data_IF_514680880491
#
_entry.id   IF_514680880491
#
_cell.length_a   1.000
_cell.length_b   1.000
_cell.length_c   1.000
_cell.angle_alpha   90.00
_cell.angle_beta   90.00
_cell.angle_gamma   90.00
#
_symmetry.space_group_name_H-M   'P 1'
#
loop_
_entity.id
_entity.type
_entity.pdbx_description
1 polymer ?
#
# COMPACT_ATOMS: atom_id res chain seq x y z
N UNK A 1 -1.27 10.58 3.68
CA UNK A 1 -0.68 11.61 4.38
C UNK A 1 0.25 11.46 5.74
N UNK A 2 0.55 9.65 5.11
CA UNK A 2 1.69 9.08 6.35
C UNK A 2 2.24 8.53 4.92
N UNK A 3 4.11 8.93 5.48
CA UNK A 3 5.46 8.70 4.61
C UNK A 3 6.00 10.01 4.41
N UNK A 4 5.84 10.90 4.52
CA UNK A 4 6.48 12.05 4.92
C UNK A 4 7.24 12.97 5.45
N UNK A 5 6.75 12.69 6.52
CA UNK A 5 7.41 13.11 7.45
C UNK A 5 8.38 12.19 7.97
N UNK A 6 8.89 11.31 7.36
CA UNK A 6 9.81 10.20 7.63
C UNK A 6 10.88 10.50 6.75
N UNK A 7 10.94 10.70 5.32
CA UNK A 7 11.97 11.28 5.17
C UNK A 7 12.72 12.86 4.84
N UNK A 8 11.41 13.68 5.20
CA UNK A 8 11.83 15.51 5.54
C UNK A 8 12.20 15.57 6.92
N UNK A 9 11.88 14.31 7.50
CA UNK A 9 12.89 14.86 9.21
C UNK A 9 14.34 14.21 9.24
N UNK A 10 14.96 14.71 9.18
CA UNK A 10 16.14 15.29 9.59
C UNK A 10 17.71 15.26 9.42
N UNK A 11 17.33 14.34 7.65
CA UNK A 11 18.82 14.42 6.80
C UNK A 11 18.82 15.13 5.57
N UNK A 12 18.24 15.45 4.84
CA UNK A 12 18.47 16.03 3.72
C UNK A 12 18.21 17.57 4.06
N UNK A 13 17.10 18.19 4.88
CA UNK A 13 17.37 19.64 4.72
C UNK A 13 18.53 20.26 5.44
N UNK A 14 18.40 19.24 6.74
CA UNK A 14 19.85 19.73 7.86
C UNK A 14 21.33 18.84 6.61
N UNK A 15 21.27 18.86 5.84
CA UNK A 15 22.57 18.20 4.87
C UNK A 15 22.50 19.62 3.92
N UNK A 16 21.37 20.75 3.78
CA UNK A 16 21.49 21.92 2.91
C UNK A 16 20.73 21.30 1.20
N UNK A 17 19.77 20.29 1.42
CA UNK A 17 18.82 19.76 0.50
C UNK A 17 17.93 21.19 -0.30
N UNK A 18 18.44 21.89 -1.51
CA UNK A 18 17.10 22.43 -1.63
C UNK A 18 16.05 22.16 -2.37
N UNK A 19 16.37 21.65 -3.29
CA UNK A 19 16.01 21.18 -4.31
C UNK A 19 15.27 19.25 -4.48
N UNK A 20 14.19 18.81 -4.26
CA UNK A 20 13.68 17.23 -4.99
C UNK A 20 12.86 17.37 -5.86
N UNK A 21 13.74 16.53 -6.62
CA UNK A 21 13.26 15.49 -8.12
C UNK A 21 11.94 14.05 -7.86
N UNK A 22 10.59 14.16 -8.10
CA UNK A 22 9.87 13.06 -7.56
C UNK A 22 9.37 12.09 -8.60
N UNK A 23 10.26 11.07 -9.70
CA UNK A 23 9.12 10.51 -10.57
C UNK A 23 7.85 9.83 -9.76
N UNK A 24 6.82 9.91 -9.70
CA UNK A 24 5.70 9.50 -9.12
C UNK A 24 4.56 10.53 -9.59
N UNK A 25 3.54 9.47 -10.31
CA UNK A 25 1.92 9.66 -10.75
C UNK A 25 0.69 9.39 -9.28
N UNK A 26 1.23 9.14 -8.42
CA UNK A 26 0.18 8.75 -6.94
C UNK A 26 1.21 8.97 -5.42
N UNK A 27 0.54 8.65 -4.49
CA UNK A 27 0.47 8.95 -3.53
C UNK A 27 1.96 9.40 -2.68
N UNK A 28 3.04 9.10 -3.23
CA UNK A 28 4.31 9.15 -3.48
C UNK A 28 4.54 11.09 -3.82
N UNK A 29 3.53 11.21 -4.16
CA UNK A 29 4.37 12.64 -5.04
C UNK A 29 3.42 13.67 -3.72
N UNK A 30 1.89 13.45 -3.92
CA UNK A 30 1.59 14.35 -2.66
C UNK A 30 2.35 14.30 -1.55
N UNK A 31 2.84 13.10 -1.34
CA UNK A 31 4.21 12.98 -0.24
C UNK A 31 4.85 13.79 -0.51
N UNK A 32 5.50 13.36 -1.19
CA UNK A 32 6.87 14.23 -1.18
C UNK A 32 6.81 15.84 -1.52
N UNK A 33 5.57 16.78 -2.28
CA UNK A 33 5.44 18.15 -2.33
C UNK A 33 4.48 18.52 -1.08
N UNK A 34 3.92 17.82 -0.07
CA UNK A 34 3.87 18.47 1.22
C UNK A 34 5.07 18.42 2.16
N UNK A 35 6.09 17.40 2.06
CA UNK A 35 6.89 17.83 3.38
C UNK A 35 7.71 18.57 2.37
N UNK A 36 8.17 18.53 1.17
CA UNK A 36 8.92 19.62 0.42
C UNK A 36 8.86 21.13 0.99
N UNK A 37 7.31 21.53 0.99
CA UNK A 37 6.90 22.55 1.29
C UNK A 37 7.10 22.85 2.71
N UNK A 38 6.69 21.91 3.93
CA UNK A 38 6.92 21.96 4.98
C UNK A 38 8.44 22.44 5.56
N UNK A 39 9.30 21.95 4.55
CA UNK A 39 10.75 22.29 5.19
C UNK A 39 11.01 23.51 3.95
N UNK A 40 10.45 24.30 3.65
CA UNK A 40 11.09 25.24 2.54
C UNK A 40 11.81 24.41 1.29
N UNK A 41 11.60 23.68 0.79
CA UNK A 41 12.18 22.67 -0.02
C UNK A 41 11.70 22.95 -1.83
N UNK A 42 12.28 23.03 -2.54
CA UNK A 42 11.51 23.23 -3.91
C UNK A 42 10.86 21.90 -4.72
N UNK A 43 10.22 21.59 -4.97
CA UNK A 43 9.57 20.07 -5.12
C UNK A 43 9.31 20.05 -6.93
N UNK A 44 9.88 19.02 -7.76
CA UNK A 44 9.44 18.92 -8.75
C UNK A 44 8.48 16.84 -8.95
N UNK A 45 7.45 17.33 -9.44
CA UNK A 45 6.83 16.74 -9.37
C UNK A 45 7.05 15.77 -10.99
N UNK A 46 7.59 14.97 -11.51
CA UNK A 46 7.82 14.02 -13.09
C UNK A 46 6.54 12.70 -13.08
N UNK A 47 5.62 13.00 -13.32
CA UNK A 47 4.85 11.40 -13.47
C UNK A 47 4.46 11.57 -15.35
N UNK A 48 3.97 10.21 -15.52
CA UNK A 48 3.80 9.62 -16.97
C UNK A 48 2.92 10.36 -17.79
N UNK A 49 2.13 10.09 -18.89
CA UNK A 49 1.11 10.38 -19.63
C UNK A 49 -0.11 9.40 -19.20
N UNK A 50 0.38 8.76 -18.67
CA UNK A 50 -0.35 7.45 -17.98
C UNK A 50 -1.34 7.62 -17.07
N UNK A 51 -0.67 8.71 -15.98
CA UNK A 51 -0.84 9.00 -14.68
C UNK A 51 -2.33 9.08 -14.86
N UNK A 52 -2.78 8.85 -13.70
CA UNK A 52 -4.31 9.22 -13.80
C UNK A 52 -5.12 10.90 -12.91
N UNK A 53 -5.84 11.42 -14.10
CA UNK A 53 -6.20 12.47 -14.21
C UNK A 53 -6.74 13.14 -12.87
N UNK A 54 -7.35 12.27 -12.43
CA UNK A 54 -8.42 13.29 -10.82
C UNK A 54 -6.53 13.29 -10.16
N UNK A 55 -5.53 11.83 -9.64
CA UNK A 55 -4.48 12.13 -8.85
C UNK A 55 -3.87 12.99 -9.35
N UNK A 56 -3.44 13.44 -10.76
CA UNK A 56 -3.11 14.88 -10.85
C UNK A 56 -3.44 16.02 -10.68
N UNK A 57 -5.04 16.32 -10.59
CA UNK A 57 -5.25 17.48 -10.20
C UNK A 57 -5.74 17.17 -8.65
N UNK A 58 -5.69 16.27 -7.91
CA UNK A 58 -5.44 16.31 -6.66
C UNK A 58 -4.12 16.83 -6.32
N UNK A 59 -2.78 16.24 -6.59
CA UNK A 59 -1.50 17.05 -6.61
C UNK A 59 -1.67 18.73 -6.83
N UNK A 60 -2.09 19.22 -7.66
CA UNK A 60 -2.31 20.57 -7.97
C UNK A 60 -2.84 21.16 -6.93
N UNK A 61 -3.75 20.58 -6.49
CA UNK A 61 -4.92 21.30 -5.68
C UNK A 61 -4.14 21.59 -4.33
N UNK A 62 -3.46 20.02 -3.75
CA UNK A 62 -3.13 20.02 -2.36
C UNK A 62 -2.06 20.80 -2.49
N UNK A 63 -1.10 21.08 -3.11
CA UNK A 63 0.64 21.34 -3.19
C UNK A 63 0.84 22.00 -4.62
N UNK A 64 0.17 23.17 -4.86
CA UNK A 64 0.38 24.54 -5.37
C UNK A 64 1.68 24.66 -6.00
N UNK A 65 2.75 24.43 -4.79
CA UNK A 65 3.91 24.99 -4.82
C UNK A 65 4.70 24.19 -5.82
N UNK A 66 4.15 22.79 -5.77
CA UNK A 66 5.44 21.84 -6.33
C UNK A 66 4.78 21.78 -7.87
N UNK A 67 6.27 22.02 -8.46
CA UNK A 67 6.49 22.02 -10.28
C UNK A 67 5.84 20.45 -10.97
N UNK A 68 5.03 20.57 -11.19
CA UNK A 68 4.33 19.29 -11.73
C UNK A 68 4.61 19.22 -13.64
N UNK A 69 5.64 18.16 -13.76
CA UNK A 69 5.58 18.07 -15.48
C UNK A 69 5.28 16.46 -15.56
N UNK A 70 4.31 16.85 -17.10
CA UNK A 70 4.00 15.31 -17.56
C UNK A 70 4.80 15.06 -18.66
N UNK A 71 5.85 13.61 -18.23
CA UNK A 71 6.48 12.99 -19.49
C UNK A 71 6.43 11.28 -19.61
N UNK A 72 6.65 10.84 -20.58
CA UNK A 72 6.94 9.89 -20.78
C UNK A 72 5.63 8.93 -21.01
N UNK A 73 5.47 7.84 -21.64
CA UNK A 73 4.44 6.85 -21.98
C UNK A 73 3.93 6.18 -20.31
N UNK A 74 5.24 5.84 -19.59
CA UNK A 74 5.00 4.89 -18.66
C UNK A 74 5.68 5.48 -17.47
N UNK A 75 5.89 5.02 -16.52
CA UNK A 75 6.89 5.50 -15.04
C UNK A 75 8.28 5.14 -15.44
N UNK A 76 8.64 4.38 -15.81
CA UNK A 76 10.28 3.87 -16.41
C UNK A 76 11.04 5.36 -16.94
N UNK A 77 9.77 6.07 -18.33
CA UNK A 77 10.74 7.02 -19.06
C UNK A 77 10.46 8.08 -18.06
N UNK A 78 9.14 8.18 -17.57
CA UNK A 78 9.47 9.64 -15.87
C UNK A 78 10.13 9.34 -15.15
N UNK A 79 10.31 8.10 -14.42
CA UNK A 79 11.84 8.15 -13.94
C UNK A 79 13.40 8.35 -14.49
N UNK A 80 13.32 8.02 -15.71
CA UNK A 80 14.45 8.36 -16.60
C UNK A 80 14.86 9.99 -16.73
N UNK A 81 13.66 10.66 -17.10
CA UNK A 81 13.31 11.99 -17.29
C UNK A 81 13.82 12.75 -16.06
N UNK A 82 13.06 12.10 -14.84
CA UNK A 82 13.61 12.79 -13.43
C UNK A 82 14.86 12.75 -13.41
N UNK A 83 15.50 11.73 -13.44
CA UNK A 83 17.19 11.30 -13.20
C UNK A 83 17.95 12.67 -14.02
N UNK A 84 17.53 13.01 -15.30
CA UNK A 84 17.80 13.64 -16.18
C UNK A 84 17.60 15.75 -15.47
N UNK A 85 16.90 15.52 -15.30
CA UNK A 85 16.35 16.96 -14.67
C UNK A 85 17.06 17.40 -13.19
N UNK A 86 17.59 16.01 -12.39
CA UNK A 86 18.45 16.33 -11.03
C UNK A 86 19.82 16.92 -12.17
N UNK A 87 20.37 15.92 -12.80
CA UNK A 87 21.82 17.00 -13.17
C UNK A 87 21.21 17.97 -14.07
N UNK A 88 20.53 18.64 -14.73
CA UNK A 88 20.01 19.61 -15.52
C UNK A 88 19.92 21.25 -14.28
N UNK A 89 19.79 20.45 -13.15
CA UNK A 89 19.21 21.87 -12.07
C UNK A 89 20.26 21.75 -11.47
N UNK A 90 21.42 20.54 -10.91
CA UNK A 90 22.40 20.58 -10.24
C UNK A 90 23.74 21.30 -11.40
N UNK A 91 23.60 21.60 -12.78
CA UNK A 91 24.29 22.00 -13.56
C UNK A 91 24.13 23.98 -13.79
N UNK A 92 22.38 23.85 -13.66
CA UNK A 92 21.77 25.21 -13.80
C UNK A 92 22.05 26.04 -12.56
N UNK A 93 22.60 25.50 -11.45
CA UNK A 93 22.83 25.48 -9.98
C UNK A 93 22.94 25.13 -9.02
N UNK A 94 24.76 25.80 -9.49
CA UNK A 94 25.90 25.03 -8.76
C UNK A 94 26.05 25.30 -7.40
N UNK A 95 25.52 25.85 -6.23
CA UNK A 95 25.11 26.16 -5.40
C UNK A 95 23.70 25.82 -4.89
N UNK A 96 23.09 24.84 -5.46
CA UNK A 96 22.40 24.33 -4.47
C UNK A 96 21.93 22.93 -4.61
N UNK A 97 21.66 21.96 -3.48
CA UNK A 97 21.93 20.80 -3.55
C UNK A 97 20.70 20.06 -3.79
N UNK A 98 20.46 19.12 -4.79
CA UNK A 98 19.53 18.10 -5.78
C UNK A 98 19.88 17.30 -5.56
N UNK A 99 18.12 16.04 -5.44
CA UNK A 99 18.18 15.43 -5.13
C UNK A 99 17.35 14.52 -5.86
N UNK A 100 17.63 13.09 -6.72
CA UNK A 100 15.75 12.47 -6.63
C UNK A 100 15.67 11.68 -5.29
N UNK A 101 14.23 11.91 -5.19
CA UNK A 101 13.42 11.20 -4.13
C UNK A 101 12.59 10.13 -4.81
N UNK A 102 13.64 8.85 -4.77
CA UNK A 102 12.71 7.96 -5.26
C UNK A 102 11.64 7.31 -4.57
N UNK A 103 10.39 6.95 -4.91
CA UNK A 103 9.07 6.62 -4.58
C UNK A 103 9.15 5.46 -3.64
N UNK A 104 10.36 4.96 -3.46
CA UNK A 104 10.35 3.14 -2.39
C UNK A 104 11.87 2.92 -2.16
N UNK A 105 12.41 3.30 -3.29
CA UNK A 105 13.39 2.53 -3.40
C UNK A 105 14.88 3.19 -2.70
N UNK A 106 14.66 3.62 -1.38
CA UNK A 106 15.64 4.35 -0.76
C UNK A 106 15.85 4.07 0.66
N UNK A 107 16.95 4.11 1.01
CA UNK A 107 17.31 3.84 3.03
C UNK A 107 16.78 4.90 4.15
N UNK A 108 16.98 6.16 3.22
CA UNK A 108 15.79 6.67 3.87
C UNK A 108 14.62 7.22 4.45
N UNK A 109 13.37 6.09 3.29
CA UNK A 109 12.38 6.14 3.31
C UNK A 109 12.32 5.21 4.47
N UNK A 110 12.47 3.32 3.83
CA UNK A 110 12.41 2.64 4.50
C UNK A 110 12.79 3.14 6.29
N UNK A 111 13.97 3.95 6.26
CA UNK A 111 14.62 4.10 8.03
C UNK A 111 13.00 4.59 8.86
N UNK A 112 12.34 5.49 8.47
CA UNK A 112 11.21 6.60 8.89
C UNK A 112 9.99 5.42 9.02
N UNK A 113 10.15 4.65 8.30
CA UNK A 113 8.76 3.65 7.51
C UNK A 113 8.80 2.75 8.72
N UNK A 114 9.84 2.76 9.61
CA UNK A 114 9.89 2.23 11.13
C UNK A 114 9.03 2.19 12.34
N UNK A 115 9.27 3.85 11.96
CA UNK A 115 8.33 4.45 13.35
C UNK A 115 6.89 4.10 13.47
N UNK A 116 6.12 3.35 12.08
CA UNK A 116 5.10 2.53 12.13
C UNK A 116 4.91 1.29 13.71
N UNK A 117 6.21 0.58 13.31
CA UNK A 117 6.46 -0.68 14.65
C UNK A 117 6.66 0.12 15.81
N UNK A 118 7.49 1.38 15.92
CA UNK A 118 7.56 2.34 17.11
C UNK A 118 6.26 3.16 17.66
N UNK A 119 5.22 3.42 16.96
CA UNK A 119 4.15 3.67 17.11
C UNK A 119 3.29 2.29 18.18
N UNK A 120 3.15 1.02 17.43
CA UNK A 120 2.60 0.08 18.02
C UNK A 120 2.90 0.29 19.76
N UNK A 121 1.76 1.03 20.26
CA UNK A 121 1.64 1.07 21.55
C UNK A 121 2.19 -0.13 22.84
N UNK A 122 2.66 0.32 23.64
CA UNK A 122 2.99 -0.79 24.80
C UNK A 122 2.34 -1.48 25.22
N UNK A 123 1.36 -1.27 24.97
CA UNK A 123 0.18 -2.19 25.02
C UNK A 123 -0.54 -3.19 24.19
N UNK A 124 -0.19 -2.72 23.19
CA UNK A 124 -0.11 -4.07 22.08
C UNK A 124 0.85 -5.11 22.27
N UNK A 125 2.11 -4.99 22.36
CA UNK A 125 3.68 -5.59 22.42
C UNK A 125 3.43 -6.12 20.83
N UNK A 126 4.66 -7.12 20.71
CA UNK A 126 4.94 -7.54 20.01
C UNK A 126 3.80 -8.48 18.92
N UNK A 127 3.18 -8.25 17.84
CA UNK A 127 2.23 -8.90 17.52
C UNK A 127 2.73 -10.03 16.80
N UNK A 128 1.82 -11.36 16.79
CA UNK A 128 2.03 -12.49 15.86
C UNK A 128 2.45 -12.53 14.14
N UNK A 129 1.38 -11.70 13.89
CA UNK A 129 1.02 -11.00 12.55
C UNK A 129 0.99 -9.77 12.32
N UNK A 130 1.98 -9.34 11.31
CA UNK A 130 1.88 -7.39 10.81
C UNK A 130 1.23 -8.02 8.63
N UNK A 131 0.03 -7.81 8.52
CA UNK A 131 -0.29 -7.61 7.56
C UNK A 131 -0.06 -6.53 6.43
N UNK A 132 0.94 -6.02 5.50
CA UNK A 132 1.13 -4.91 4.88
C UNK A 132 1.15 -5.24 2.88
N UNK A 133 0.81 -4.40 2.41
CA UNK A 133 0.48 -4.90 0.74
C UNK A 133 1.83 -3.95 0.28
N UNK A 134 2.52 -4.54 -0.49
CA UNK A 134 3.32 -4.26 -1.27
C UNK A 134 3.13 -3.75 -3.09
N UNK A 135 3.77 -2.29 -2.82
CA UNK A 135 4.19 -1.84 -4.16
C UNK A 135 5.36 -2.33 -4.66
N UNK A 136 6.31 -1.26 -4.47
CA UNK A 136 7.68 -1.18 -4.77
C UNK A 136 8.49 -1.74 -4.02
N UNK A 137 8.07 -2.27 -2.45
CA UNK A 137 8.07 -2.80 -1.11
C UNK A 137 8.81 -1.98 0.02
N UNK A 138 9.18 -0.55 -0.23
CA UNK A 138 9.48 0.19 0.51
C UNK A 138 8.63 0.05 2.09
N UNK A 139 7.82 0.18 2.05
CA UNK A 139 6.64 0.04 3.68
C UNK A 139 7.35 -1.39 4.05
N UNK A 140 7.15 -2.44 3.56
CA UNK A 140 7.61 -3.80 3.64
C UNK A 140 8.74 -3.79 4.26
N UNK A 141 9.81 -2.86 3.30
CA UNK A 141 11.59 -3.09 3.86
C UNK A 141 11.33 -2.13 5.57
N UNK A 142 10.73 -1.05 5.34
CA UNK A 142 10.67 -0.86 6.74
C UNK A 142 10.19 -1.03 8.03
N UNK A 143 8.85 -1.70 7.54
CA UNK A 143 8.19 -2.59 8.70
C UNK A 143 9.23 -3.97 9.04
N UNK A 144 9.92 -4.50 8.20
CA UNK A 144 10.53 -5.43 8.20
C UNK A 144 11.69 -5.20 9.56
N UNK A 145 12.95 -3.69 8.86
CA UNK A 145 13.77 -3.44 10.14
C UNK A 145 13.18 -2.67 11.18
N UNK A 146 12.22 -2.14 11.29
CA UNK A 146 11.63 -1.98 12.71
C UNK A 146 11.38 -2.93 13.52
N UNK A 147 10.83 -3.48 12.83
CA UNK A 147 10.40 -5.51 13.64
C UNK A 147 11.78 -5.49 14.36
N UNK A 148 12.85 -5.69 13.38
CA UNK A 148 14.36 -5.87 14.20
C UNK A 148 14.96 -5.14 15.04
N UNK A 149 14.48 -3.83 14.71
CA UNK A 149 15.24 -2.47 15.88
C UNK A 149 14.55 -2.90 17.19
N UNK A 150 13.10 -3.54 16.94
CA UNK A 150 12.49 -3.81 18.56
C UNK A 150 12.97 -5.58 18.95
N UNK A 151 13.72 -6.11 18.83
CA UNK A 151 13.94 -7.35 18.88
C UNK A 151 12.72 -8.53 18.50
N UNK A 152 11.80 -7.88 17.54
CA UNK A 152 10.72 -8.80 17.13
C UNK A 152 10.80 -9.50 16.20
N UNK A 153 11.82 -10.25 15.67
CA UNK A 153 12.09 -10.86 15.06
C UNK A 153 11.27 -12.86 14.68
N UNK A 154 10.58 -12.69 15.67
CA UNK A 154 9.52 -14.01 16.00
C UNK A 154 8.03 -13.24 14.81
N UNK A 155 7.94 -11.95 14.78
CA UNK A 155 6.70 -11.45 14.26
C UNK A 155 6.96 -11.96 12.35
N UNK A 156 5.53 -12.57 12.02
CA UNK A 156 5.72 -13.25 11.07
C UNK A 156 4.98 -12.35 9.55
N UNK A 157 5.07 -11.66 8.75
CA UNK A 157 4.80 -10.56 8.03
C UNK A 157 3.96 -11.31 7.02
N UNK A 158 2.54 -11.13 6.31
CA UNK A 158 2.29 -10.93 5.26
C UNK A 158 2.22 -10.31 4.37
N UNK A 159 2.52 -10.26 3.37
CA UNK A 159 2.74 -9.32 1.89
C UNK A 159 1.82 -9.42 1.36
N UNK A 160 1.02 -8.82 0.85
CA UNK A 160 -0.22 -8.85 0.05
C UNK A 160 -0.49 -8.23 -1.21
N UNK A 161 -0.23 -8.27 -2.95
CA UNK A 161 -0.30 -7.57 -3.90
C UNK A 161 -1.31 -8.21 -4.27
N UNK A 162 -2.02 -7.50 -5.05
CA UNK A 162 -3.36 -7.78 -6.39
C UNK A 162 -2.79 -8.70 -7.59
N UNK A 163 -3.78 -9.58 -7.96
CA UNK A 163 -2.80 -9.80 -9.02
C UNK A 163 -2.96 -8.74 -10.40
N UNK A 164 -1.94 -9.01 -11.80
CA UNK A 164 -1.59 -7.68 -12.15
C UNK A 164 -0.74 -6.41 -11.23
N UNK A 165 -0.64 -6.83 -10.72
CA UNK A 165 0.24 -5.51 -9.78
C UNK A 165 1.18 -6.82 -8.69
N UNK A 166 1.39 -8.21 -9.10
CA UNK A 166 2.30 -9.12 -8.27
C UNK A 166 3.64 -9.26 -8.28
N UNK A 167 4.51 -8.12 -8.94
CA UNK A 167 6.04 -7.86 -8.85
C UNK A 167 6.61 -8.85 -7.69
N UNK A 168 6.52 -9.01 -6.30
CA UNK A 168 7.17 -9.69 -5.62
C UNK A 168 6.85 -10.98 -5.48
N UNK A 169 5.32 -11.45 -6.29
CA UNK A 169 4.86 -12.78 -5.56
C UNK A 169 5.37 -13.12 -7.30
N UNK A 170 5.50 -12.81 -8.45
CA UNK A 170 6.31 -13.04 -9.75
C UNK A 170 7.78 -13.70 -9.74
N UNK A 171 8.43 -12.51 -8.70
CA UNK A 171 9.63 -12.52 -8.39
C UNK A 171 10.45 -13.68 -7.63
N UNK A 172 9.53 -13.52 -6.84
CA UNK A 172 9.59 -15.30 -6.13
C UNK A 172 9.47 -16.29 -6.59
N UNK A 173 8.68 -16.30 -7.18
CA UNK A 173 8.14 -17.66 -8.38
C UNK A 173 9.25 -17.93 -9.34
N UNK A 174 9.63 -17.51 -9.62
CA UNK A 174 10.72 -16.98 -11.03
C UNK A 174 12.05 -17.50 -10.36
N UNK A 175 11.98 -17.27 -9.20
CA UNK A 175 13.87 -16.97 -8.25
C UNK A 175 14.60 -16.08 -8.75
N UNK A 176 14.28 -14.77 -9.43
CA UNK A 176 14.81 -13.46 -9.93
C UNK A 176 13.89 -12.45 -9.57
N UNK A 177 14.44 -11.16 -9.67
CA UNK A 177 13.64 -10.15 -9.87
C UNK A 177 13.26 -10.17 -11.06
N UNK A 178 12.39 -9.47 -11.27
CA UNK A 178 11.25 -9.36 -12.58
C UNK A 178 10.46 -8.31 -12.73
N UNK A 179 10.77 -7.10 -14.28
CA UNK A 179 10.20 -6.18 -14.02
C UNK A 179 8.76 -6.71 -14.87
N UNK A 180 8.07 -5.76 -14.66
CA UNK A 180 6.40 -5.27 -14.59
C UNK A 180 6.04 -4.68 -15.37
N UNK A 181 6.36 -4.36 -16.70
CA UNK A 181 6.31 -2.41 -17.14
C UNK A 181 5.16 -2.05 -17.22
N UNK A 182 4.02 -3.40 -17.13
CA UNK A 182 2.82 -2.93 -17.19
C UNK A 182 1.40 -3.77 -16.24
N UNK A 183 1.42 -3.12 -14.89
CA UNK A 183 0.31 -3.35 -14.12
C UNK A 183 -0.84 -3.21 -14.93
N UNK A 184 -1.66 -4.46 -14.55
CA UNK A 184 -2.74 -4.47 -15.33
C UNK A 184 -3.83 -4.70 -14.25
N UNK A 185 -3.75 -3.75 -12.86
CA UNK A 185 -4.49 -3.91 -11.77
C UNK A 185 -4.91 -2.54 -11.13
N UNK A 186 -6.36 -2.45 -10.87
CA UNK A 186 -6.88 -1.14 -10.60
C UNK A 186 -6.16 -0.75 -9.39
N UNK A 187 -5.55 -1.49 -8.59
CA UNK A 187 -4.80 -0.95 -7.30
C UNK A 187 -3.38 -0.08 -7.89
N UNK A 188 -3.45 1.22 -8.75
CA UNK A 188 -2.64 1.76 -9.03
C UNK A 188 -1.42 1.71 -8.10
N UNK A 189 -1.61 2.47 -6.61
CA UNK A 189 -0.33 2.47 -5.28
C UNK A 189 0.33 1.01 -5.66
N UNK A 190 -0.11 -0.46 -5.79
CA UNK A 190 0.99 -1.29 -5.57
C UNK A 190 1.58 -1.19 -7.06
N UNK A 191 1.14 -0.65 -8.11
CA UNK A 191 1.59 -0.91 -9.31
C UNK A 191 2.78 -0.72 -9.71
N UNK A 192 4.34 -0.97 -8.78
CA UNK A 192 5.42 -0.26 -8.96
C UNK A 192 6.22 -1.83 -10.10
N UNK A 193 6.95 -1.31 -11.59
CA UNK A 193 7.90 -2.18 -12.39
C UNK A 193 8.54 -2.83 -11.75
N UNK A 194 8.97 -2.73 -10.65
CA UNK A 194 10.60 -3.59 -10.32
C UNK A 194 10.27 -3.06 -8.70
N UNK A 195 10.38 -4.44 -7.73
CA UNK A 195 10.77 -3.62 -6.03
C UNK A 195 11.89 -3.50 -6.21
N UNK A 196 12.02 -2.71 -4.79
CA UNK A 196 13.10 -2.18 -4.21
C UNK A 196 14.34 -3.20 -4.11
N UNK A 197 15.34 -3.22 -4.06
CA UNK A 197 16.65 -4.14 -4.50
C UNK A 197 16.16 -4.76 -2.66
N UNK A 198 16.27 -3.64 -1.42
CA UNK A 198 16.23 -4.30 -0.13
C UNK A 198 14.83 -5.15 -0.24
N UNK A 199 13.95 -5.10 -0.15
CA UNK A 199 12.47 -5.82 -0.51
C UNK A 199 12.89 -7.30 -1.29
N UNK A 200 13.42 -7.37 -2.30
CA UNK A 200 13.87 -8.45 -2.95
C UNK A 200 14.73 -9.51 -1.93
N UNK A 201 15.99 -9.01 -1.07
CA UNK A 201 16.63 -9.56 -0.40
C UNK A 201 15.77 -10.24 0.82
N UNK A 202 14.63 -9.34 1.43
CA UNK A 202 13.82 -9.60 2.34
C UNK A 202 13.01 -10.63 2.21
N UNK A 203 12.76 -10.53 1.08
CA UNK A 203 11.55 -11.77 0.67
C UNK A 203 11.76 -12.99 0.69
N UNK A 204 13.39 -13.58 1.25
CA UNK A 204 13.64 -14.89 1.30
C UNK A 204 13.54 -15.21 2.57
N UNK A 205 13.06 -14.12 3.42
CA UNK A 205 12.90 -14.69 4.67
C UNK A 205 11.84 -15.54 4.99
N UNK A 206 12.22 -16.39 5.79
CA UNK A 206 11.05 -17.81 6.34
C UNK A 206 9.89 -16.74 7.27
N UNK A 207 10.19 -16.32 7.68
CA UNK A 207 8.97 -15.28 8.14
C UNK A 207 8.36 -14.26 7.53
N UNK A 208 8.47 -14.44 6.14
CA UNK A 208 7.52 -13.73 5.36
C UNK A 208 6.50 -14.62 4.62
N UNK A 209 5.57 -14.28 4.08
CA UNK A 209 4.64 -15.06 3.66
C UNK A 209 4.27 -14.24 2.39
N UNK A 210 4.42 -14.04 1.21
CA UNK A 210 3.44 -13.32 -0.08
C UNK A 210 2.50 -14.08 -0.32
N UNK A 211 1.22 -13.22 -0.89
CA UNK A 211 0.01 -13.79 -0.99
C UNK A 211 -0.67 -12.74 -1.97
N UNK A 212 -1.50 -13.44 -2.99
CA UNK A 212 -2.11 -12.39 -3.87
C UNK A 212 -3.63 -12.13 -3.21
N UNK A 213 -4.03 -11.52 -3.93
CA UNK A 213 -5.88 -11.33 -4.03
C UNK A 213 -6.14 -10.73 -5.55
N UNK A 214 -7.39 -10.96 -5.77
CA UNK A 214 -7.90 -10.19 -6.85
C UNK A 214 -8.29 -8.88 -6.94
N UNK A 215 -8.34 -7.68 -7.64
CA UNK A 215 -9.02 -6.68 -7.53
C UNK A 215 -10.19 -6.85 -7.08
N UNK A 216 -10.84 -7.90 -6.92
CA UNK A 216 -12.59 -7.70 -7.07
C UNK A 216 -12.41 -7.66 -5.14
N UNK A 217 -11.52 -8.92 -4.70
CA UNK A 217 -11.35 -9.33 -3.10
C UNK A 217 -11.00 -7.62 -2.60
N UNK A 218 -10.00 -6.93 -2.96
CA UNK A 218 -9.83 -6.04 -3.00
C UNK A 218 -10.29 -4.66 -2.23
N UNK A 219 -11.96 -4.62 -3.70
CA UNK A 219 -12.86 -3.79 -3.41
C UNK A 219 -13.75 -4.08 -2.50
N UNK A 220 -14.18 -5.46 -2.65
CA UNK A 220 -15.32 -5.90 -1.31
C UNK A 220 -14.42 -5.68 -0.17
N UNK A 221 -13.47 -5.75 0.15
CA UNK A 221 -13.03 -5.35 1.45
C UNK A 221 -12.51 -3.69 1.30
N UNK A 222 -12.56 -2.64 0.45
CA UNK A 222 -12.66 -1.51 0.82
C UNK A 222 -14.11 -1.16 1.33
N UNK A 223 -15.15 -1.79 0.78
CA UNK A 223 -16.65 -1.87 1.03
C UNK A 223 -17.03 -2.14 2.86
N UNK A 224 -16.39 -3.61 2.67
CA UNK A 224 -16.85 -3.63 4.02
C UNK A 224 -15.92 -2.70 5.14
N UNK A 225 -14.93 -2.37 4.54
CA UNK A 225 -14.11 -1.22 5.50
C UNK A 225 -14.62 -0.50 5.91
N UNK A 226 -15.33 0.27 4.48
CA UNK A 226 -16.13 1.55 5.35
C UNK A 226 -17.29 1.47 5.87
N UNK A 227 -18.41 0.22 5.53
CA UNK A 227 -19.38 0.31 6.21
C UNK A 227 -18.95 -0.40 7.85
N UNK A 228 -18.00 -0.99 8.10
CA UNK A 228 -17.51 -1.19 9.74
C UNK A 228 -16.51 -0.15 10.04
N UNK A 229 -15.76 1.04 9.76
CA UNK A 229 -15.05 1.42 10.32
C UNK A 229 -15.11 3.12 9.96
N UNK A 230 -16.51 3.38 8.94
CA UNK A 230 -16.57 4.66 8.67
C UNK A 230 -15.24 5.38 7.69
N UNK A 231 -14.46 4.62 7.33
CA UNK A 231 -13.30 5.25 6.49
C UNK A 231 -12.89 4.95 4.98
N UNK A 232 -13.29 5.56 3.89
CA UNK A 232 -12.99 5.19 2.81
C UNK A 232 -11.07 5.05 2.05
N UNK A 233 -11.03 3.98 1.21
CA UNK A 233 -9.61 3.88 1.29
C UNK A 233 -9.26 3.46 0.15
N UNK A 234 -8.14 3.48 -0.28
CA UNK A 234 -7.74 2.75 -1.82
C UNK A 234 -7.55 1.06 -1.94
N UNK A 235 -7.88 0.52 -3.07
CA UNK A 235 -7.45 -0.82 -3.36
C UNK A 235 -6.35 -1.24 -3.24
N UNK A 236 -5.30 -0.15 -3.32
CA UNK A 236 -4.25 -0.85 -2.06
C UNK A 236 -4.12 -1.44 -1.20
N UNK A 237 -5.19 -0.64 -0.35
CA UNK A 237 -4.99 -0.64 1.23
C UNK A 237 -6.16 -1.92 1.39
N UNK A 238 -7.29 -2.08 0.39
CA UNK A 238 -8.33 -2.45 0.46
C UNK A 238 -7.37 -4.64 0.06
N UNK A 239 -6.32 -4.50 -0.68
CA UNK A 239 -5.32 -5.19 -0.89
C UNK A 239 -5.26 -6.51 0.46
N UNK A 240 -4.52 -5.42 2.02
CA UNK A 240 -4.36 -5.86 2.72
C UNK A 240 -5.58 -6.41 3.71
N UNK A 241 -6.62 -5.31 3.17
CA UNK A 241 -7.60 -5.75 4.19
C UNK A 241 -8.57 -6.99 3.67
N UNK A 242 -8.47 -7.45 2.63
CA UNK A 242 -9.06 -8.52 1.71
C UNK A 242 -8.70 -9.97 2.13
N UNK A 243 -7.26 -9.65 3.55
CA UNK A 243 -6.91 -11.00 3.41
C UNK A 243 -7.29 -11.41 5.04
N UNK A 244 -8.11 -10.38 5.52
CA UNK A 244 -8.97 -10.25 6.33
C UNK A 244 -10.52 -11.10 6.17
N UNK A 245 -11.20 -10.00 5.48
CA UNK A 245 -12.47 -10.20 5.36
C UNK A 245 -12.82 -11.68 4.17
N UNK A 246 -11.77 -12.12 3.74
CA UNK A 246 -12.19 -13.55 2.83
C UNK A 246 -11.42 -14.72 3.79
N UNK A 247 -11.19 -14.22 4.93
CA UNK A 247 -10.75 -15.37 5.52
C UNK A 247 -9.73 -16.22 5.07
N UNK A 248 -8.71 -15.43 4.20
CA UNK A 248 -7.40 -15.77 3.68
C UNK A 248 -6.21 -16.33 4.92
N UNK A 249 -6.39 -15.69 6.20
CA UNK A 249 -5.15 -15.64 7.16
C UNK A 249 -5.91 -17.01 8.07
N UNK A 250 -7.04 -17.16 8.02
CA UNK A 250 -7.61 -19.05 8.86
C UNK A 250 -6.82 -19.59 7.28
N UNK A 251 -6.89 -19.25 6.82
CA UNK A 251 -6.48 -20.50 5.02
C UNK A 251 -5.21 -20.58 5.82
N UNK A 252 -4.54 -19.55 5.80
CA UNK A 252 -2.39 -19.83 5.78
C UNK A 252 -2.13 -20.42 7.23
N UNK A 253 -3.16 -19.80 8.34
CA UNK A 253 -2.62 -21.03 9.34
C UNK A 253 -3.17 -22.50 9.15
N UNK A 254 -4.24 -23.11 8.90
CA UNK A 254 -4.51 -23.89 8.43
C UNK A 254 -3.11 -24.49 7.62
N UNK A 255 -3.05 -24.16 6.84
CA UNK A 255 -1.80 -24.21 5.86
C UNK A 255 -0.46 -24.48 6.38
N UNK A 256 -0.30 -23.72 7.88
CA UNK A 256 0.99 -23.75 8.30
C UNK A 256 1.72 -22.86 7.67
N UNK A 257 1.38 -22.05 6.48
CA UNK A 257 2.46 -20.91 6.37
C UNK A 257 2.67 -19.64 6.92
N UNK A 258 1.80 -19.42 8.11
CA UNK A 258 1.89 -18.67 8.84
C UNK A 258 1.59 -18.92 10.46
N UNK A 259 1.99 -18.14 11.64
CA UNK A 259 1.82 -19.12 13.03
C UNK A 259 0.55 -18.57 13.43
N UNK A 260 -0.38 -19.75 14.52
CA UNK A 260 -1.80 -19.51 14.72
C UNK A 260 -1.62 -18.21 15.73
N UNK A 261 -1.92 -16.87 14.84
CA UNK A 261 -1.71 -16.19 15.80
C UNK A 261 -2.53 -15.12 17.03
N UNK A 262 -2.97 -14.98 18.05
CA UNK A 262 -3.70 -14.46 18.64
C UNK A 262 -4.15 -12.88 18.42
N UNK A 263 -2.87 -11.74 17.63
CA UNK A 263 -2.77 -10.89 17.54
C UNK A 263 -2.19 -10.48 16.39
N UNK A 264 -3.37 -10.13 15.55
CA UNK A 264 -2.74 -9.32 14.10
C UNK A 264 -2.91 -8.26 13.65
N UNK A 265 -2.02 -7.91 13.35
CA UNK A 265 -1.74 -5.96 13.07
C UNK A 265 -1.86 -5.82 11.30
N UNK A 266 -2.74 -5.21 10.83
CA UNK A 266 -3.26 -4.42 9.24
C UNK A 266 -2.01 -2.95 9.55
N UNK A 267 -1.70 -3.11 8.16
CA UNK A 267 -0.83 -1.50 8.07
C UNK A 267 -1.90 -0.84 7.13
N UNK A 268 -2.99 -0.24 7.56
CA UNK A 268 -4.05 0.75 6.51
C UNK A 268 -3.41 2.21 6.09
N UNK A 269 -2.79 1.65 4.91
CA UNK A 269 -1.84 2.54 3.96
C UNK A 269 -3.36 4.11 3.50
N UNK A 270 -3.97 4.03 4.12
CA UNK A 270 -4.94 4.77 3.33
C UNK A 270 -5.59 4.92 1.92
N UNK A 271 -5.06 6.22 1.85
CA UNK A 271 -4.62 6.64 -0.21
C UNK A 271 -5.41 7.84 -0.21
N UNK A 272 -5.14 8.53 -0.87
CA UNK A 272 -5.26 10.08 -1.42
C UNK A 272 -6.42 10.38 -2.78
N UNK A 273 -5.77 9.11 -3.37
CA UNK A 273 -6.62 9.08 -4.52
C UNK A 273 -8.46 8.05 -4.68
N UNK A 274 -8.85 8.50 -3.77
CA UNK A 274 -10.16 7.98 -3.65
C UNK A 274 -11.05 8.83 -3.44
N UNK A 275 -12.18 8.04 -3.78
CA UNK A 275 -13.71 8.83 -3.66
C UNK A 275 -14.95 7.89 -3.72
N UNK A 276 -16.05 8.42 -3.67
CA UNK A 276 -17.21 7.40 -3.68
C UNK A 276 -17.45 7.50 -5.14
N UNK A 277 -17.41 8.41 -6.16
CA UNK A 277 -17.41 8.27 -7.46
C UNK A 277 -16.05 7.06 -7.63
N UNK A 278 -14.91 7.76 -7.30
CA UNK A 278 -14.13 6.03 -7.58
C UNK A 278 -14.04 4.59 -7.24
N UNK A 279 -14.90 4.75 -6.11
CA UNK A 279 -15.55 3.33 -5.84
C UNK A 279 -16.56 3.09 -6.47
N UNK A 280 -17.22 3.65 -6.88
CA UNK A 280 -18.39 3.16 -8.09
C UNK A 280 -17.71 2.51 -9.54
N UNK A 281 -16.71 3.74 -9.44
CA UNK A 281 -16.20 3.22 -10.86
C UNK A 281 -15.48 2.06 -11.16
N UNK A 282 -14.95 1.54 -9.82
CA UNK A 282 -13.82 -0.05 -9.70
C UNK A 282 -14.71 -0.95 -9.57
N UNK A 283 -15.73 -0.72 -8.82
CA UNK A 283 -17.24 -1.97 -8.52
C UNK A 283 -17.81 -1.86 -10.27
N UNK A 284 -17.89 -1.18 -11.42
CA UNK A 284 -18.16 -0.99 -12.26
C UNK A 284 -17.11 -1.68 -12.99
N UNK A 285 -16.32 -1.62 -13.08
CA UNK A 285 -14.57 -2.36 -13.58
C UNK A 285 -14.63 -3.44 -13.00
N UNK A 286 -14.97 -4.20 -11.95
CA UNK A 286 -14.56 -5.90 -11.33
C UNK A 286 -15.77 -6.39 -11.95
N UNK A 287 -16.97 -6.17 -11.71
CA UNK A 287 -18.23 -6.46 -12.02
C UNK A 287 -18.96 -7.01 -13.74
N UNK A 288 -17.77 -5.96 -14.15
CA UNK A 288 -17.87 -6.09 -16.19
C UNK A 288 -16.96 -7.30 -16.59
N UNK A 289 -15.99 -7.51 -15.83
CA UNK A 289 -14.94 -8.98 -15.76
C UNK A 289 -15.68 -10.16 -15.56
N UNK A 290 -16.50 -10.12 -14.54
CA UNK A 290 -17.19 -11.44 -14.03
C UNK A 290 -18.51 -11.92 -15.02
N UNK A 291 -19.06 -10.71 -15.43
CA UNK A 291 -20.11 -10.81 -16.76
C UNK A 291 -19.49 -11.65 -17.94
N UNK A 292 -17.97 -11.68 -18.69
CA UNK A 292 -17.68 -12.07 -19.91
C UNK A 292 -17.63 -13.36 -19.36
N UNK A 293 -16.58 -14.09 -17.69
CA UNK A 293 -16.44 -15.39 -17.94
C UNK A 293 -17.74 -16.22 -17.42
N UNK A 294 -19.10 -15.37 -17.34
CA UNK A 294 -20.58 -16.18 -17.33
C UNK A 294 -20.95 -16.62 -18.65
N UNK A 295 -20.23 -15.63 -19.83
CA UNK A 295 -21.12 -16.07 -20.94
C UNK A 295 -19.89 -16.90 -21.45
N UNK A 296 -19.35 -17.50 -21.08
CA UNK A 296 -17.77 -18.59 -21.43
C UNK A 296 -18.81 -20.25 -20.88
N UNK A 297 -19.31 -20.21 -20.29
CA UNK A 297 -19.31 -21.36 -19.51
C UNK A 297 -21.31 -21.55 -19.61
N UNK A 298 -21.86 -21.40 -20.47
CA UNK A 298 -23.16 -21.63 -21.03
C UNK A 298 -23.71 -21.76 -22.01
N UNK A 299 -22.82 -22.74 -22.86
CA UNK A 299 -23.68 -23.65 -24.34
C UNK A 299 -23.62 -25.16 -23.99
N UNK A 300 -24.37 -25.72 -23.17
CA UNK A 300 -24.44 -27.15 -23.13
C UNK A 300 -25.96 -27.10 -22.87
N UNK A 301 -26.99 -27.45 -24.34
CA UNK A 301 -27.92 -27.22 -24.03
C UNK A 301 -28.98 -28.88 -23.17
N UNK A 302 -29.41 -29.09 -21.71
CA UNK A 302 -30.26 -30.02 -21.46
C UNK A 302 -31.23 -30.31 -22.21
N UNK A 303 -31.41 -31.29 -22.59
CA UNK A 303 -32.95 -32.22 -23.40
C UNK A 303 -33.57 -32.51 -22.34
N UNK A 304 -35.01 -32.27 -22.60
CA UNK A 304 -36.60 -32.68 -21.95
C UNK A 304 -36.67 -33.46 -19.93
N UNK A 305 -37.67 -33.14 -19.38
CA UNK A 305 -38.81 -33.10 -20.43
C UNK A 305 -39.64 -32.58 -19.28
N UNK A 306 -40.82 -32.04 -19.26
CA UNK A 306 -42.02 -31.28 -18.54
C UNK A 306 -43.20 -32.04 -17.38
N UNK A 307 -44.29 -31.53 -16.77
CA UNK A 307 -44.94 -32.45 -16.03
C UNK A 307 -45.32 -30.95 -14.83
N UNK A 308 -46.42 -30.53 -15.04
CA UNK A 308 -47.59 -30.17 -14.27
C UNK A 308 -47.40 -28.53 -13.83
N UNK A 309 -48.71 -27.71 -14.33
CA UNK A 309 -49.25 -26.29 -14.28
C UNK A 309 -49.59 -26.17 -12.94
N UNK A 310 -50.27 -24.84 -13.21
CA UNK A 310 -51.85 -24.10 -12.76
C UNK A 310 -51.24 -23.77 -11.40
N UNK A 311 -50.94 -22.41 -10.83
CA UNK A 311 -52.54 -21.54 -10.32
C UNK A 311 -52.04 -19.75 -10.93
N UNK A 312 -52.44 -19.33 -10.93
CA UNK A 312 -52.46 -17.50 -11.61
C UNK A 312 -53.33 -16.91 -10.50
N UNK A 313 -53.51 -15.75 -10.79
CA UNK A 313 -52.75 -14.88 -9.91
C UNK A 313 -54.02 -14.02 -9.39
N UNK A 314 -53.95 -12.70 -8.07
CA UNK A 314 -54.78 -11.88 -7.88
C UNK A 314 -53.64 -10.41 -7.68
N UNK A 315 -53.94 -9.63 -8.42
CA UNK A 315 -53.36 -8.18 -8.76
C UNK A 315 -54.31 -7.35 -7.70
N UNK A 316 -53.88 -6.32 -6.95
CA UNK A 316 -54.43 -4.78 -6.76
C UNK A 316 -53.36 -3.95 -6.41
N UNK A 317 -52.87 -3.02 -6.95
CA UNK A 317 -52.76 -1.76 -7.07
C UNK A 317 -52.97 -0.86 -5.54
N UNK A 318 -52.13 -0.09 -5.59
CA UNK A 318 -51.99 1.64 -5.40
C UNK A 318 -52.54 2.28 -4.26
N UNK A 319 -51.41 2.40 -3.52
CA UNK A 319 -51.21 4.59 -3.48
C UNK A 319 -50.31 4.92 -2.19
N UNK A 320 -49.64 6.02 -2.84
CA UNK A 320 -49.51 7.32 -2.30
C UNK A 320 -50.29 7.87 -1.37
N UNK A 321 -49.32 8.45 0.03
CA UNK A 321 -49.81 9.67 0.24
C UNK A 321 -48.74 10.22 1.30
N UNK A 322 -48.17 11.55 1.43
CA UNK A 322 -47.29 12.12 2.20
C UNK A 322 -47.84 12.46 3.46
N UNK A 323 -47.18 12.71 4.65
CA UNK A 323 -47.04 13.28 5.79
C UNK A 323 -45.72 13.41 6.43
N UNK A 324 -44.93 14.77 6.29
CA UNK A 324 -44.86 15.57 6.77
C UNK A 324 -44.56 15.71 8.57
N UNK A 325 -43.11 15.88 8.76
CA UNK A 325 -43.07 17.03 10.12
C UNK A 325 -42.34 16.19 11.09
N UNK A 326 -41.08 17.15 11.25
CA UNK A 326 -40.18 17.70 12.40
C UNK A 326 -40.10 17.22 13.33
N UNK A 327 -38.75 16.87 13.47
CA UNK A 327 -38.02 17.03 15.10
C UNK A 327 -36.74 17.88 14.75
N UNK A 328 -36.77 19.05 15.28
CA UNK A 328 -35.01 20.16 15.30
C UNK A 328 -34.64 19.71 16.66
N UNK A 329 -33.05 19.89 17.38
CA UNK A 329 -32.54 19.84 18.39
C UNK A 329 -32.26 21.20 18.98
N UNK A 330 -33.26 21.68 20.12
CA UNK A 330 -32.74 22.41 20.79
C UNK A 330 -31.07 23.04 20.63
N UNK A 331 -30.54 24.44 20.52
CA UNK A 331 -29.75 25.53 20.97
C UNK A 331 -29.82 25.74 22.63
N UNK A 332 -28.50 25.34 23.64
CA UNK A 332 -28.02 26.01 24.38
C UNK A 332 -27.25 26.68 24.56
N UNK A 333 -27.36 28.22 24.62
CA UNK A 333 -26.04 29.61 24.43
C UNK A 333 -25.77 29.48 25.78
N UNK A 334 -24.22 29.11 25.94
CA UNK A 334 -23.74 29.88 27.52
C UNK A 334 -22.45 30.98 27.17
N UNK A 335 -22.73 32.23 27.13
CA UNK A 335 -21.49 33.06 27.12
C UNK A 335 -20.88 33.45 28.00
N UNK A 336 -19.73 32.80 28.50
CA UNK A 336 -18.72 33.30 28.83
C UNK A 336 -17.50 32.35 29.10
N UNK A 337 -16.25 32.66 27.94
CA UNK A 337 -14.92 31.69 27.91
C UNK A 337 -14.20 32.81 27.01
N UNK A 338 -13.58 34.09 27.77
CA UNK A 338 -12.44 34.90 26.94
C UNK A 338 -11.51 34.06 26.64
N UNK A 339 -11.00 33.83 25.24
CA UNK A 339 -9.47 33.09 24.31
C UNK A 339 -8.93 33.96 25.07
N UNK A 340 -8.15 34.00 25.96
CA UNK A 340 -6.29 34.50 25.90
C UNK A 340 -5.47 33.79 24.56
N UNK A 341 -5.49 34.71 23.78
CA UNK A 341 -4.56 34.22 22.19
C UNK A 341 -2.87 33.95 22.98
N UNK A 342 -2.79 33.13 23.27
CA UNK A 342 -0.91 32.79 23.44
C UNK A 342 -0.14 32.76 22.07
N UNK A 343 0.37 33.08 21.64
CA UNK A 343 1.52 33.45 20.69
C UNK A 343 2.06 31.90 20.11
N UNK A 344 2.06 30.85 19.96
CA UNK A 344 2.25 29.21 19.77
C UNK A 344 3.11 29.49 18.89
N UNK A 345 3.78 29.41 18.52
CA UNK A 345 5.15 28.72 17.88
C UNK A 345 4.69 27.57 16.45
N UNK A 346 4.71 27.28 15.18
CA UNK A 346 3.83 26.35 14.65
C UNK A 346 4.53 25.30 15.80
N UNK A 347 4.06 24.28 16.31
CA UNK A 347 4.13 22.65 16.97
C UNK A 347 4.09 21.44 15.68
N UNK A 348 5.19 21.38 14.91
CA UNK A 348 4.97 20.39 13.99
C UNK A 348 4.04 19.43 14.29
N UNK A 349 3.15 19.10 13.97
CA UNK A 349 2.14 18.19 13.59
C UNK A 349 2.75 16.40 13.76
N UNK A 350 2.33 16.15 15.08
CA UNK A 350 2.57 14.68 15.86
C UNK A 350 1.88 13.61 14.59
N UNK A 351 2.39 12.33 14.39
CA UNK A 351 2.18 11.48 13.29
C UNK A 351 0.88 10.77 14.49
N UNK A 352 -0.46 10.57 14.28
CA UNK A 352 -1.57 9.62 15.08
C UNK A 352 -1.47 8.76 14.49
N UNK A 353 -1.17 7.48 14.75
CA UNK A 353 -1.68 5.89 14.04
C UNK A 353 -2.63 5.86 15.02
N UNK A 354 -4.05 5.62 14.71
CA UNK A 354 -5.45 5.45 15.11
C UNK A 354 -5.20 3.89 15.11
N UNK A 355 -4.91 2.96 16.01
CA UNK A 355 -4.66 1.70 16.85
C UNK A 355 -6.76 1.28 16.40
N UNK A 356 -7.17 0.62 15.53
CA UNK A 356 -8.26 0.53 15.51
C UNK A 356 -8.37 -1.16 15.75
N UNK A 357 -8.97 -0.98 17.16
CA UNK A 357 -9.43 -2.21 18.26
C UNK A 357 -11.06 -2.89 17.48
N UNK A 358 -11.45 -4.13 17.31
CA UNK A 358 -12.70 -4.30 17.66
C UNK A 358 -12.23 -5.14 19.19
N UNK A 359 -13.52 -4.71 19.55
CA UNK A 359 -13.96 -5.37 20.61
C UNK A 359 -13.68 -6.43 21.14
N UNK A 360 -13.07 -7.75 21.72
CA UNK A 360 -12.95 -8.78 21.89
C UNK A 360 -14.56 -9.44 22.27
N UNK A 361 -14.70 -10.06 21.11
CA UNK A 361 -15.89 -11.47 21.02
C UNK A 361 -16.20 -11.98 22.08
N UNK A 362 -16.82 -11.15 23.03
CA UNK A 362 -17.38 -12.41 24.04
C UNK A 362 -17.29 -14.03 23.82
N UNK A 363 -16.03 -14.66 24.12
CA UNK A 363 -16.16 -16.04 24.12
C UNK A 363 -16.76 -16.55 25.70
N UNK A 364 -17.53 -17.00 25.53
CA UNK A 364 -17.87 -17.81 27.24
C UNK A 364 -16.99 -19.02 27.40
N UNK A 365 -16.27 -18.78 28.35
CA UNK A 365 -15.79 -19.52 28.69
C UNK A 365 -15.45 -21.28 28.99
N UNK A 366 -14.04 -21.36 28.94
CA UNK A 366 -14.18 -22.87 29.11
C UNK A 366 -12.66 -22.56 29.65
N UNK A 367 -12.29 -22.98 30.90
CA UNK A 367 -11.50 -23.17 31.77
C UNK A 367 -10.55 -24.34 31.20
N UNK A 368 -9.42 -24.07 32.17
CA UNK A 368 -8.11 -24.78 33.02
C UNK A 368 -7.29 -25.65 32.21
N UNK A 369 -6.02 -25.66 32.57
CA UNK A 369 -4.82 -26.56 32.76
C UNK A 369 -3.76 -26.25 31.84
N UNK A 370 -2.72 -26.01 31.88
CA UNK A 370 -1.17 -26.22 31.49
C UNK A 370 -1.16 -27.34 32.61
N UNK A 371 0.29 -27.98 31.89
CA UNK A 371 1.51 -28.20 33.10
C UNK A 371 2.73 -27.60 32.67
N UNK A 372 3.46 -27.69 33.26
CA UNK A 372 4.97 -27.04 33.64
C UNK A 372 5.67 -28.11 33.26
N UNK A 373 6.74 -27.42 33.06
CA UNK A 373 7.97 -28.04 32.45
C UNK A 373 9.50 -27.37 32.31
N UNK A 374 10.17 -27.30 33.24
CA UNK A 374 12.06 -26.74 33.13
C UNK A 374 12.76 -27.96 32.41
N UNK A 375 13.57 -27.52 31.44
CA UNK A 375 14.77 -28.07 31.20
C UNK A 375 15.95 -26.83 30.78
N UNK A 376 16.89 -26.88 31.51
CA UNK A 376 18.12 -26.53 31.14
C UNK A 376 19.00 -27.51 29.86
N UNK A 377 19.49 -26.70 28.95
CA UNK A 377 21.27 -26.78 28.68
C UNK A 377 21.86 -26.67 27.70
N UNK A 378 22.82 -25.67 28.10
CA UNK A 378 23.94 -25.27 27.37
C UNK A 378 24.26 -24.99 25.66
N UNK A 379 24.57 -23.82 25.67
CA UNK A 379 25.92 -23.71 24.67
C UNK A 379 26.59 -23.95 23.11
N UNK A 380 26.27 -23.61 22.26
CA UNK A 380 27.32 -23.72 21.01
C UNK A 380 27.40 -22.19 20.68
N UNK A 381 29.05 -21.90 20.20
CA UNK A 381 29.76 -20.95 19.87
C UNK A 381 29.57 -20.69 18.52
N UNK A 382 29.59 -19.88 17.50
CA UNK A 382 30.66 -19.06 16.55
C UNK A 382 30.17 -19.35 15.26
N UNK A 383 30.03 -18.31 14.27
CA UNK A 383 30.11 -18.55 12.80
C UNK A 383 29.40 -16.58 12.59
N UNK A 384 30.34 -15.58 12.69
CA UNK A 384 30.30 -14.52 12.54
C UNK A 384 30.57 -14.23 11.09
N UNK A 385 29.70 -13.94 10.07
CA UNK A 385 30.17 -13.73 8.94
C UNK A 385 29.30 -11.98 8.44
N UNK A 386 30.18 -10.87 8.71
CA UNK A 386 30.43 -9.69 8.62
C UNK A 386 30.19 -9.45 6.77
N UNK A 387 28.58 -9.26 6.36
CA UNK A 387 28.92 -8.69 5.36
C UNK A 387 28.73 -7.32 4.54
N UNK A 388 29.96 -6.78 4.08
CA UNK A 388 30.67 -5.55 3.76
C UNK A 388 29.42 -4.42 3.34
N UNK A 389 29.19 -3.15 3.31
CA UNK A 389 28.33 -2.25 3.24
C UNK A 389 28.96 -1.56 1.84
N UNK A 390 29.69 -2.02 0.79
CA UNK A 390 29.73 -1.45 -0.15
C UNK A 390 29.79 -2.06 -1.64
N UNK A 391 29.10 -3.29 -1.16
CA UNK A 391 28.55 -3.66 -3.46
C UNK A 391 27.32 -3.00 -3.61
N UNK A 392 27.32 -1.73 -3.69
CA UNK A 392 26.13 -1.12 -4.84
C UNK A 392 26.73 -0.98 -6.09
N UNK A 393 25.63 -2.04 -6.82
CA UNK A 393 25.94 -1.98 -8.59
C UNK A 393 24.62 -1.19 -8.91
N UNK A 394 25.44 -0.31 -9.98
CA UNK A 394 24.30 0.60 -10.92
C UNK A 394 23.68 0.30 -11.56
N UNK A 395 21.97 0.20 -11.23
CA UNK A 395 20.64 0.71 -12.55
C UNK A 395 21.05 0.33 -13.43
N UNK A 396 22.19 1.18 -14.41
CA UNK A 396 22.12 1.28 -15.74
C UNK A 396 22.72 -0.18 -16.59
N UNK A 397 22.84 -1.02 -15.74
CA UNK A 397 23.20 -2.31 -16.58
C UNK A 397 22.43 -3.29 -16.83
N UNK A 398 20.92 -3.12 -15.83
CA UNK A 398 19.60 -4.16 -15.70
C UNK A 398 18.85 -3.76 -17.46
N UNK A 399 19.02 -2.77 -17.50
CA UNK A 399 18.28 -2.20 -18.56
C UNK A 399 19.16 -2.52 -20.15
N UNK A 400 20.39 -2.93 -20.27
CA UNK A 400 20.89 -2.90 -21.36
C UNK A 400 20.69 -3.99 -22.11
N UNK A 401 20.13 -5.12 -21.09
CA UNK A 401 20.09 -6.73 -21.48
C UNK A 401 19.70 -6.85 -22.03
N UNK A 402 18.40 -6.17 -22.61
CA UNK A 402 16.88 -6.40 -22.73
C UNK A 402 16.90 -5.83 -24.16
N UNK A 403 17.46 -5.68 -25.03
CA UNK A 403 17.59 -5.14 -26.45
C UNK A 403 18.53 -5.91 -27.19
N UNK A 404 18.76 -6.86 -27.31
CA UNK A 404 19.27 -7.17 -28.45
C UNK A 404 19.50 -9.22 -28.21
N UNK A 405 18.10 -9.69 -28.66
CA UNK A 405 17.39 -11.37 -29.37
C UNK A 405 16.35 -10.74 -29.88
N UNK A 406 16.48 -10.37 -31.58
CA UNK A 406 15.60 -9.88 -32.78
C UNK A 406 16.58 -10.31 -34.00
N UNK A 407 16.58 -11.93 -34.45
CA UNK A 407 15.87 -11.98 -35.50
C UNK A 407 17.21 -12.16 -36.44
N UNK A 408 17.92 -13.35 -36.78
CA UNK A 408 18.58 -14.15 -37.81
C UNK A 408 18.16 -15.26 -37.93
N UNK A 409 17.28 -15.65 -38.83
CA UNK A 409 16.61 -16.40 -39.42
C UNK A 409 17.46 -16.82 -40.96
N UNK A 410 18.49 -17.79 -41.07
CA UNK A 410 19.52 -17.59 -41.66
C UNK A 410 18.93 -19.19 -42.49
N UNK A 411 18.53 -19.69 -43.03
CA UNK A 411 19.17 -21.34 -43.45
C UNK A 411 19.83 -21.28 -44.68
N UNK A 412 20.74 -22.27 -44.18
CA UNK A 412 21.68 -22.53 -45.39
C UNK A 412 21.41 -24.04 -46.03
N UNK A 413 21.58 -24.27 -47.38
CA UNK A 413 21.47 -25.44 -48.27
C UNK A 413 20.37 -26.48 -48.33
#
# INVERSE_FOLDING_TARGET
MWFVQILLRLQWASCGVTHVVCPSGGNAAIAAACSARAYGISCTIVMPETADACMRRRLLLETPDAKVIVHGSDWLEAHQRAEQMVNELQMTHPGESIRLLHPYDQSELWEGYEGIIDELGPDLGQPDVIIVSVGGGGLLAGIIQGLWNRGWSSTHVVAVETEGADCLNRSIKAGQLLLLPRPTSIATSLSAPILAHRTWNLAQLQSLTPVTCTDSDAIDAVRQFLDDHGMLVEPACGASLSTLYSGMIGRLQMEGRIPRPANVVVVIGGGRNVSLRQLSEWENQTNSFGSLHQLSTSFLPSMTSPYLANTSPHSVSSDMSTKSNLFAPHLSTDPDETLKCGTSTPSTPRPVCTVLSRPPMATEGIDSHAPSGEVDRETNAEGSGTLNPHDLVNFSKLLATSETEGDDGGLHE
#
